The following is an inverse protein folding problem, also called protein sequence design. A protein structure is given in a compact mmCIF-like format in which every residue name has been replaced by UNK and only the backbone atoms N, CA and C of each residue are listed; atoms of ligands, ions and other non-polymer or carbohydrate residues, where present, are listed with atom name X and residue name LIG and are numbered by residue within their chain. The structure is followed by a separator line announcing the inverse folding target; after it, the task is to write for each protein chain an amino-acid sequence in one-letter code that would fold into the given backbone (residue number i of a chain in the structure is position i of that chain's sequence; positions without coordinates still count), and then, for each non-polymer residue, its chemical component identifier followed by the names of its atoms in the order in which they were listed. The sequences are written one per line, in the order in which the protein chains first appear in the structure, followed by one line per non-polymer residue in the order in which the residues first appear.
data_IF_808505369593
#
_entry.id   IF_808505369593
#
_cell.length_a   1.000
_cell.length_b   1.000
_cell.length_c   1.000
_cell.angle_alpha   90.00
_cell.angle_beta   90.00
_cell.angle_gamma   90.00
#
_symmetry.space_group_name_H-M   'P 1'
#
loop_
_entity.id
_entity.type
_entity.pdbx_description
1 polymer ?
#
# COMPACT_ATOMS: atom_id res chain seq x y z
N UNK A 1 -19.60 10.94 8.07
CA UNK A 1 -18.45 11.63 9.01
C UNK A 1 -17.45 10.32 8.67
N UNK A 2 -16.22 10.39 7.76
CA UNK A 2 -15.80 9.26 7.33
C UNK A 2 -14.43 8.63 8.26
N UNK A 3 -14.34 10.19 9.74
CA UNK A 3 -13.16 9.46 10.52
C UNK A 3 -13.89 10.41 11.70
N UNK A 4 -13.67 9.49 12.67
CA UNK A 4 -14.41 9.61 14.29
C UNK A 4 -13.72 10.72 14.57
N UNK A 5 -13.61 11.53 15.98
CA UNK A 5 -13.11 12.13 16.87
C UNK A 5 -11.49 11.70 17.20
N UNK A 6 -11.65 10.45 17.65
CA UNK A 6 -11.19 9.49 18.21
C UNK A 6 -9.80 9.17 16.92
N UNK A 7 -10.61 8.58 15.58
CA UNK A 7 -9.18 8.43 14.76
C UNK A 7 -8.91 9.73 14.78
N UNK A 8 -8.90 10.43 14.26
CA UNK A 8 -8.25 12.30 14.34
C UNK A 8 -7.55 12.33 15.25
N UNK A 9 -7.86 11.61 16.40
CA UNK A 9 -6.34 11.69 17.44
C UNK A 9 -5.47 11.24 17.30
N UNK A 10 -5.89 9.81 16.84
CA UNK A 10 -4.93 8.74 16.25
C UNK A 10 -3.98 8.70 15.36
N UNK A 11 -4.75 9.49 13.97
CA UNK A 11 -4.28 9.92 12.87
C UNK A 11 -2.78 10.93 12.69
N UNK A 12 -3.72 12.00 13.71
CA UNK A 12 -2.29 13.08 14.20
C UNK A 12 -1.18 13.08 14.74
N UNK A 13 -1.60 11.82 15.90
CA UNK A 13 0.09 11.55 16.66
C UNK A 13 0.85 10.34 15.50
N UNK A 14 -0.08 9.85 14.94
CA UNK A 14 1.06 8.70 13.66
C UNK A 14 1.65 10.07 12.72
N UNK A 15 0.93 10.60 12.52
CA UNK A 15 1.45 11.91 11.22
C UNK A 15 2.50 12.56 12.14
N UNK A 16 2.96 12.70 13.13
CA UNK A 16 3.69 13.70 13.69
C UNK A 16 4.67 13.27 13.52
N UNK A 17 4.56 11.69 13.02
CA UNK A 17 6.22 10.83 13.34
C UNK A 17 6.39 10.93 11.86
N UNK A 18 5.80 11.15 10.66
CA UNK A 18 6.65 11.34 9.68
C UNK A 18 7.82 12.12 9.53
N UNK A 19 9.00 11.20 9.12
CA UNK A 19 10.18 11.78 8.70
C UNK A 19 10.28 12.58 7.87
N UNK A 20 9.83 12.32 6.54
CA UNK A 20 10.44 13.11 5.47
C UNK A 20 9.37 13.40 4.40
N UNK A 21 9.08 14.10 4.28
CA UNK A 21 7.60 15.12 2.95
C UNK A 21 7.88 13.55 1.87
N UNK A 22 6.54 13.11 1.50
CA UNK A 22 5.92 12.44 0.98
C UNK A 22 4.80 12.48 0.14
N UNK A 23 4.64 11.92 -1.45
CA UNK A 23 3.56 11.92 -2.04
C UNK A 23 3.13 10.68 -2.36
N UNK A 24 1.84 10.54 -2.04
CA UNK A 24 0.94 9.55 -3.01
C UNK A 24 0.46 9.55 -4.01
N UNK A 25 0.40 9.32 -5.23
CA UNK A 25 -0.23 9.27 -6.40
C UNK A 25 -1.34 8.11 -6.33
N UNK A 26 -2.66 8.75 -6.24
CA UNK A 26 -4.28 8.22 -6.13
C UNK A 26 -5.02 8.49 -7.49
N UNK A 27 -5.24 7.01 -8.33
CA UNK A 27 -6.14 7.14 -9.53
C UNK A 27 -7.16 7.15 -9.11
N UNK A 28 -7.84 7.75 -10.00
CA UNK A 28 -9.38 7.61 -9.61
C UNK A 28 -10.12 8.39 -10.81
N UNK A 29 -11.63 8.00 -11.30
CA UNK A 29 -12.43 7.97 -12.30
C UNK A 29 -13.07 9.60 -12.01
N UNK A 30 -12.40 10.67 -11.49
CA UNK A 30 -12.79 11.95 -11.49
C UNK A 30 -12.70 12.49 -13.29
N UNK A 31 -13.72 13.29 -13.31
CA UNK A 31 -13.67 13.81 -14.80
C UNK A 31 -14.06 15.43 -14.57
N UNK A 32 -13.52 16.23 -14.89
CA UNK A 32 -13.86 17.95 -14.78
C UNK A 32 -14.49 18.19 -16.10
N UNK A 33 -15.88 18.46 -15.66
CA UNK A 33 -16.86 19.37 -16.36
C UNK A 33 -16.62 20.51 -16.71
N UNK A 34 -16.22 20.95 -17.74
CA UNK A 34 -15.70 22.11 -18.33
C UNK A 34 -16.65 23.19 -17.92
N UNK A 35 -17.91 23.07 -18.72
CA UNK A 35 -19.13 23.95 -18.16
C UNK A 35 -19.50 24.07 -16.72
N UNK A 36 -19.28 23.80 -15.77
CA UNK A 36 -19.66 23.54 -14.39
C UNK A 36 -18.33 23.67 -13.35
N UNK A 37 -17.49 23.60 -13.77
CA UNK A 37 -16.14 23.50 -12.89
C UNK A 37 -16.14 22.23 -11.73
N UNK A 38 -16.88 21.37 -11.46
CA UNK A 38 -17.01 20.43 -10.94
C UNK A 38 -16.34 19.23 -11.23
N UNK A 39 -15.55 18.04 -10.07
CA UNK A 39 -14.99 17.30 -10.18
C UNK A 39 -16.50 16.38 -9.83
N UNK A 40 -16.43 15.09 -10.67
CA UNK A 40 -17.30 14.26 -10.26
C UNK A 40 -16.58 13.20 -10.25
N UNK A 41 -16.77 11.70 -9.23
CA UNK A 41 -16.25 10.87 -9.13
C UNK A 41 -16.89 9.63 -8.79
N UNK A 42 -16.77 8.79 -8.42
CA UNK A 42 -17.74 7.23 -7.59
C UNK A 42 -17.79 7.64 -6.16
N UNK A 43 -18.76 6.99 -5.80
CA UNK A 43 -18.70 6.88 -3.93
C UNK A 43 -17.32 6.50 -3.67
N UNK A 44 -16.73 5.66 -3.92
CA UNK A 44 -15.33 4.91 -3.86
C UNK A 44 -14.30 5.59 -3.77
N UNK A 45 -14.41 6.43 -4.74
CA UNK A 45 -13.27 7.18 -5.03
C UNK A 45 -13.43 8.29 -4.46
N UNK A 46 -14.37 8.88 -3.92
CA UNK A 46 -14.72 10.48 -2.75
C UNK A 46 -14.16 9.60 -1.70
N UNK A 47 -15.16 8.06 -1.03
CA UNK A 47 -14.52 8.02 0.08
C UNK A 47 -12.91 7.84 0.63
N UNK A 48 -11.91 7.34 -0.38
CA UNK A 48 -10.84 7.24 -0.21
C UNK A 48 -10.18 8.83 -0.15
N UNK A 49 -10.50 9.21 -1.10
CA UNK A 49 -9.88 10.87 -0.89
C UNK A 49 -10.50 11.72 0.39
N UNK A 50 -11.44 11.48 0.68
CA UNK A 50 -11.56 12.22 1.89
C UNK A 50 -11.01 11.70 2.51
N UNK A 51 -10.26 10.62 3.25
CA UNK A 51 -10.09 9.65 4.08
C UNK A 51 -8.23 10.33 3.85
N UNK A 52 -7.57 10.38 2.98
CA UNK A 52 -6.45 10.47 2.52
C UNK A 52 -6.15 12.06 2.17
N UNK A 53 -7.33 13.14 1.85
CA UNK A 53 -6.53 14.54 2.64
C UNK A 53 -6.88 15.14 3.65
N UNK A 54 -7.91 14.38 4.69
CA UNK A 54 -7.66 14.34 5.91
C UNK A 54 -6.10 13.74 6.61
N UNK A 55 -5.53 12.80 5.86
CA UNK A 55 -4.27 12.96 6.25
C UNK A 55 -3.22 13.91 5.85
N UNK A 56 -3.88 14.29 4.81
CA UNK A 56 -3.05 15.43 4.47
C UNK A 56 -3.04 16.43 5.01
N UNK A 57 -3.64 16.59 5.60
CA UNK A 57 -4.12 18.09 6.32
C UNK A 57 -3.54 18.03 7.91
N UNK A 58 -3.62 16.52 8.18
CA UNK A 58 -3.27 15.86 9.74
C UNK A 58 -1.55 16.44 9.73
N UNK A 59 -0.87 16.15 8.50
CA UNK A 59 0.18 15.98 8.04
C UNK A 59 1.44 17.18 8.58
N UNK A 60 0.79 18.03 8.59
CA UNK A 60 1.32 19.62 8.98
C UNK A 60 2.39 19.37 7.25
N UNK A 61 1.98 18.93 6.46
CA UNK A 61 2.31 19.37 5.16
C UNK A 61 3.80 18.44 4.76
N UNK A 62 3.44 17.21 5.49
CA UNK A 62 4.64 16.15 4.97
C UNK A 62 4.07 15.08 4.10
N UNK A 63 2.92 14.98 3.75
CA UNK A 63 1.62 13.82 3.39
C UNK A 63 1.35 14.94 2.05
N UNK A 64 1.48 14.82 0.99
CA UNK A 64 0.78 15.15 -0.47
C UNK A 64 -0.05 14.13 -0.97
N UNK A 65 -0.83 14.46 -1.74
CA UNK A 65 -2.00 13.50 -2.33
C UNK A 65 -1.67 14.00 -3.49
N UNK A 66 -1.42 13.56 -4.72
CA UNK A 66 -1.14 13.90 -6.09
C UNK A 66 -2.61 12.79 -6.79
N UNK A 67 -3.48 13.08 -6.92
CA UNK A 67 -4.78 12.53 -7.71
C UNK A 67 -4.66 12.74 -9.20
N UNK A 68 -4.57 11.81 -9.87
CA UNK A 68 -5.13 11.23 -11.36
C UNK A 68 -5.91 10.79 -11.53
N UNK A 69 -6.83 11.32 -12.80
CA UNK A 69 -7.95 10.63 -13.68
C UNK A 69 -7.34 9.58 -14.64
N UNK A 70 -7.48 8.91 -14.52
CA UNK A 70 -7.71 7.46 -15.65
C UNK A 70 -8.17 7.82 -16.84
N UNK A 71 -9.10 8.37 -16.76
CA UNK A 71 -9.60 9.39 -18.32
C UNK A 71 -8.47 10.40 -18.69
N UNK A 72 -8.08 11.61 -17.63
CA UNK A 72 -7.71 12.79 -18.08
C UNK A 72 -6.30 12.22 -17.90
N UNK A 73 -5.16 11.50 -17.70
CA UNK A 73 -3.79 10.84 -17.75
C UNK A 73 -3.59 9.55 -18.01
N UNK A 74 -4.05 8.95 -19.36
CA UNK A 74 -4.38 7.96 -20.26
C UNK A 74 -2.77 7.46 -19.97
N UNK A 75 -2.02 8.21 -20.41
CA UNK A 75 -0.42 7.67 -20.68
C UNK A 75 0.28 7.06 -19.10
N UNK A 76 -0.07 7.92 -17.97
CA UNK A 76 0.08 6.95 -16.79
C UNK A 76 -1.04 5.66 -15.87
N UNK A 77 -2.11 5.97 -16.69
CA UNK A 77 -3.09 4.24 -16.47
C UNK A 77 -2.53 3.41 -17.36
N UNK A 78 -1.95 3.99 -18.56
CA UNK A 78 -1.28 2.69 -19.78
C UNK A 78 -0.21 2.52 -18.78
N UNK A 79 1.03 3.08 -18.67
CA UNK A 79 2.19 2.70 -17.86
C UNK A 79 2.09 2.44 -16.54
N UNK A 80 1.35 2.23 -15.45
CA UNK A 80 1.46 1.69 -14.77
C UNK A 80 -0.21 0.46 -14.94
N UNK A 81 -0.55 0.38 -15.53
CA UNK A 81 -1.91 -0.93 -16.05
C UNK A 81 -2.75 -0.61 -15.09
N UNK A 82 -3.26 0.53 -14.56
CA UNK A 82 -4.14 0.80 -13.95
C UNK A 82 -5.15 0.18 -14.38
N UNK A 83 -5.99 -0.51 -13.60
CA UNK A 83 -7.16 -1.41 -14.39
C UNK A 83 -8.53 -1.14 -13.33
N UNK A 84 -8.31 -1.22 -11.89
CA UNK A 84 -9.06 -0.58 -10.64
C UNK A 84 -8.75 0.39 -9.88
N UNK A 85 -10.22 1.11 -9.66
CA UNK A 85 -10.24 2.41 -9.44
C UNK A 85 -11.13 2.75 -7.59
N UNK A 86 -10.47 3.08 -6.94
CA UNK A 86 -9.59 4.19 -6.77
C UNK A 86 -8.21 3.06 -6.11
N UNK A 87 -7.24 3.89 -6.71
CA UNK A 87 -5.75 2.70 -6.60
C UNK A 87 -5.10 4.01 -5.88
N UNK A 88 -4.39 3.59 -4.91
CA UNK A 88 -3.39 4.49 -4.45
C UNK A 88 -1.76 3.88 -4.44
N UNK A 89 -0.84 4.63 -5.19
CA UNK A 89 0.12 3.92 -5.18
C UNK A 89 1.61 4.76 -4.34
N UNK A 90 2.08 3.63 -3.71
CA UNK A 90 3.56 4.32 -3.50
C UNK A 90 4.79 4.30 -4.03
N UNK A 91 5.42 4.68 -4.37
CA UNK A 91 6.37 5.22 -5.56
C UNK A 91 8.23 5.57 -5.24
N UNK A 92 9.01 4.79 -5.69
CA UNK A 92 10.53 5.52 -5.38
C UNK A 92 10.75 6.20 -6.11
N UNK A 93 11.25 7.53 -5.73
CA UNK A 93 12.16 8.32 -6.52
C UNK A 93 13.28 7.78 -7.16
N UNK A 94 13.32 7.68 -8.48
CA UNK A 94 14.81 7.29 -9.26
C UNK A 94 15.09 8.06 -9.68
N UNK A 95 16.83 8.88 -8.73
CA UNK A 95 16.84 10.19 -9.17
C UNK A 95 17.10 10.32 -10.67
N UNK A 96 16.72 11.64 -11.15
CA UNK A 96 17.09 12.19 -12.86
C UNK A 96 16.28 11.23 -14.07
N UNK A 97 15.52 9.96 -13.87
CA UNK A 97 14.68 9.70 -14.78
C UNK A 97 13.11 9.43 -13.88
N UNK A 98 12.27 9.92 -14.77
CA UNK A 98 10.86 10.25 -14.65
C UNK A 98 10.17 8.76 -14.39
N UNK A 99 11.07 7.23 -14.53
CA UNK A 99 10.31 6.22 -13.85
C UNK A 99 10.46 5.91 -12.36
N UNK A 100 9.26 6.38 -12.19
CA UNK A 100 9.30 5.98 -10.40
C UNK A 100 8.94 4.28 -10.51
N UNK A 101 9.72 3.57 -9.65
CA UNK A 101 9.40 2.82 -9.23
C UNK A 101 8.53 1.96 -7.87
N UNK A 102 7.37 1.46 -8.83
CA UNK A 102 6.14 1.00 -7.77
C UNK A 102 6.81 0.15 -6.71
N UNK A 103 6.01 0.43 -5.55
CA UNK A 103 6.59 -0.25 -4.70
C UNK A 103 5.30 -1.03 -4.23
N UNK A 104 4.05 -0.11 -3.62
CA UNK A 104 2.95 -0.36 -3.11
C UNK A 104 1.74 -0.44 -4.01
N UNK A 105 0.77 -0.76 -4.26
CA UNK A 105 -0.49 -0.27 -5.06
C UNK A 105 -1.49 -0.81 -4.18
N UNK A 106 -2.38 -0.06 -3.29
CA UNK A 106 -3.70 -0.14 -2.57
C UNK A 106 -5.13 0.18 -3.22
N UNK A 107 -5.55 -1.09 -3.93
CA UNK A 107 -7.04 -1.02 -4.56
C UNK A 107 -7.75 -1.85 -3.27
N UNK A 108 -7.88 -0.61 -2.40
CA UNK A 108 -8.61 -1.17 -1.25
C UNK A 108 -9.12 -0.07 -0.66
N UNK A 109 -10.45 -0.21 -0.07
CA UNK A 109 -11.17 1.61 0.73
C UNK A 109 -9.86 0.94 2.27
N UNK A 110 -9.63 2.33 3.00
CA UNK A 110 -9.07 2.55 3.99
C UNK A 110 -9.54 2.52 5.42
N UNK A 111 -10.96 2.13 5.16
CA UNK A 111 -11.93 2.17 6.30
C UNK A 111 -11.98 1.49 7.49
N UNK A 112 -12.37 1.64 8.49
CA UNK A 112 -12.50 0.16 9.38
C UNK A 112 -10.68 -0.25 9.90
N UNK A 113 -10.88 -1.55 9.91
CA UNK A 113 -9.50 -2.08 10.44
C UNK A 113 -8.35 -1.74 9.41
N UNK A 114 -8.29 -1.08 8.26
CA UNK A 114 -7.55 -0.64 7.28
C UNK A 114 -6.84 0.55 7.33
N UNK A 115 -7.13 1.35 8.16
CA UNK A 115 -6.45 2.62 8.26
C UNK A 115 -5.42 2.41 8.99
N UNK A 116 -5.34 2.16 10.58
CA UNK A 116 -4.30 1.84 10.99
C UNK A 116 -2.74 0.84 10.21
N UNK A 117 -3.00 0.19 9.96
CA UNK A 117 -2.07 -0.57 8.75
C UNK A 117 -2.09 0.40 7.73
N UNK A 118 -2.84 1.33 7.50
CA UNK A 118 -2.33 1.93 5.70
C UNK A 118 -1.76 3.09 6.62
N UNK A 119 -1.41 3.63 7.93
CA UNK A 119 -0.74 4.63 8.70
C UNK A 119 0.66 4.44 8.74
N UNK A 120 0.87 3.00 9.02
CA UNK A 120 2.02 2.16 9.21
C UNK A 120 2.82 2.33 8.05
N UNK A 121 2.27 2.08 6.81
CA UNK A 121 2.89 1.81 5.79
C UNK A 121 3.25 3.05 5.33
N UNK A 122 2.58 4.36 5.31
CA UNK A 122 2.97 5.76 4.93
C UNK A 122 3.96 6.42 5.84
N UNK A 123 3.79 5.63 7.43
CA UNK A 123 5.42 6.12 8.58
C UNK A 123 6.32 5.15 7.33
N UNK A 124 6.42 3.87 7.00
CA UNK A 124 7.56 3.21 7.08
C UNK A 124 8.03 4.14 5.70
N UNK A 125 6.88 4.33 4.60
CA UNK A 125 7.61 5.29 3.40
C UNK A 125 8.04 6.53 3.93
N UNK A 126 7.67 6.98 4.70
CA UNK A 126 8.09 8.01 5.11
C UNK A 126 9.90 7.90 5.79
N UNK A 127 10.06 6.89 5.77
CA UNK A 127 11.41 7.06 6.50
C UNK A 127 11.38 6.00 8.10
N UNK A 128 10.46 5.75 8.45
CA UNK A 128 10.13 5.35 9.96
C UNK A 128 10.88 3.85 9.84
N UNK A 129 11.20 3.52 10.44
CA UNK A 129 12.30 1.83 10.16
C UNK A 129 11.19 1.19 10.88
N UNK A 130 10.57 0.10 10.28
CA UNK A 130 9.91 -0.93 10.43
C UNK A 130 10.82 -2.12 11.21
N UNK A 131 9.99 -2.49 12.67
CA UNK A 131 10.62 -3.39 13.50
C UNK A 131 11.79 -4.82 12.70
N UNK A 132 11.63 -4.94 11.45
CA UNK A 132 12.37 -6.27 10.75
C UNK A 132 13.24 -5.47 9.80
N UNK A 133 13.38 -4.16 9.80
CA UNK A 133 14.29 -3.56 8.88
C UNK A 133 15.77 -4.21 8.47
N UNK A 134 16.36 -4.49 9.42
CA UNK A 134 18.08 -4.79 9.60
C UNK A 134 17.92 -6.69 8.48
N UNK A 135 16.66 -7.35 9.32
CA UNK A 135 16.70 -8.61 8.82
C UNK A 135 16.24 -8.52 6.99
N UNK A 136 15.99 -7.77 6.77
CA UNK A 136 15.40 -7.31 4.89
C UNK A 136 16.70 -6.89 4.71
N UNK A 137 17.64 -6.00 5.11
CA UNK A 137 18.90 -5.61 4.97
C UNK A 137 19.61 -6.39 4.23
N UNK A 138 20.44 -7.00 5.36
CA UNK A 138 21.07 -8.43 5.64
C UNK A 138 20.70 -9.13 4.53
N UNK A 139 19.30 -9.88 4.18
CA UNK A 139 18.92 -10.92 3.04
C UNK A 139 18.41 -10.07 1.88
N UNK A 140 19.08 -8.70 1.58
CA UNK A 140 18.53 -8.35 0.22
C UNK A 140 19.74 -9.07 -0.89
N UNK A 141 20.30 -9.48 -0.46
CA UNK A 141 20.86 -10.07 -1.70
C UNK A 141 20.28 -11.24 -2.41
N UNK A 142 19.76 -12.35 -1.02
CA UNK A 142 19.40 -13.60 -1.52
C UNK A 142 17.57 -13.21 -1.76
N UNK A 143 16.92 -12.18 -1.24
CA UNK A 143 15.65 -11.96 -2.10
C UNK A 143 15.60 -11.63 -3.66
N UNK A 144 15.12 -12.34 -3.76
CA UNK A 144 14.01 -12.38 -5.06
C UNK A 144 13.44 -11.36 -5.81
N UNK A 145 13.53 -10.65 -6.96
CA UNK A 145 12.33 -10.00 -7.66
C UNK A 145 11.09 -10.81 -7.12
N UNK A 146 10.36 -9.86 -6.79
CA UNK A 146 8.80 -11.00 -6.39
C UNK A 146 7.74 -9.79 -6.15
N UNK A 147 6.60 -10.67 -6.71
CA UNK A 147 5.29 -9.82 -7.00
C UNK A 147 4.50 -10.23 -5.85
N UNK A 148 3.45 -9.79 -4.75
CA UNK A 148 3.18 -9.91 -3.22
C UNK A 148 1.85 -9.39 -3.78
N UNK A 149 0.48 -10.65 -3.97
CA UNK A 149 -0.71 -9.74 -3.74
C UNK A 149 -1.15 -9.93 -2.60
N UNK A 150 -1.71 -9.28 -1.70
CA UNK A 150 -2.31 -9.61 -0.67
C UNK A 150 -3.91 -8.83 -0.57
N UNK A 151 -4.75 -9.90 -0.55
CA UNK A 151 -6.22 -9.92 -0.20
C UNK A 151 -6.30 -9.51 1.27
N UNK A 152 -7.40 -8.75 1.68
CA UNK A 152 -7.88 -8.81 2.51
C UNK A 152 -9.43 -7.93 2.52
N UNK A 153 -10.13 -7.99 3.90
CA UNK A 153 -11.48 -7.10 3.47
C UNK A 153 -11.10 -5.96 5.04
N UNK A 154 -12.14 -5.28 5.05
CA UNK A 154 -12.71 -4.18 5.87
C UNK A 154 -12.81 -4.59 7.54
N UNK A 155 -13.71 -5.96 7.52
CA UNK A 155 -13.72 -6.63 8.49
C UNK A 155 -12.53 -7.86 9.33
N UNK A 156 -11.71 -8.01 8.73
CA UNK A 156 -10.68 -8.65 8.95
C UNK A 156 -9.97 -8.12 10.31
N UNK A 157 -10.28 -9.08 11.25
CA UNK A 157 -9.45 -8.77 12.47
C UNK A 157 -7.77 -9.32 12.68
N UNK A 158 -7.15 -10.33 11.42
CA UNK A 158 -6.09 -10.23 11.01
C UNK A 158 -5.23 -9.84 10.13
N UNK A 159 -6.39 -8.98 9.11
CA UNK A 159 -5.59 -8.48 8.01
C UNK A 159 -4.39 -7.23 8.61
N UNK A 160 -4.93 -6.77 9.36
CA UNK A 160 -4.17 -5.27 10.23
C UNK A 160 -2.78 -5.81 10.03
N UNK A 161 -2.50 -6.96 10.94
CA UNK A 161 -0.58 -7.67 11.49
C UNK A 161 -0.38 -7.86 9.98
N UNK A 162 -0.84 -8.36 9.09
CA UNK A 162 -0.19 -8.51 7.63
C UNK A 162 0.27 -7.86 6.39
N UNK A 163 -0.14 -7.17 7.08
CA UNK A 163 -0.02 -5.25 5.90
C UNK A 163 0.98 -4.78 6.17
N UNK A 164 1.45 -4.71 7.58
CA UNK A 164 2.41 -3.73 8.04
C UNK A 164 3.59 -4.30 7.24
N UNK A 165 3.70 -5.92 7.37
CA UNK A 165 4.80 -7.08 6.80
C UNK A 165 4.89 -6.94 5.49
N UNK A 166 4.15 -7.22 4.60
CA UNK A 166 4.42 -7.30 3.09
C UNK A 166 4.94 -5.76 2.95
N UNK A 167 4.47 -4.42 3.05
CA UNK A 167 5.22 -3.27 3.19
C UNK A 167 6.39 -3.14 3.20
N UNK A 168 6.70 -3.39 4.66
CA UNK A 168 8.42 -3.02 4.77
C UNK A 168 8.58 -3.84 4.00
N UNK A 169 8.64 -5.22 3.40
CA UNK A 169 9.55 -5.45 2.73
C UNK A 169 9.41 -4.84 1.01
N UNK A 170 8.57 -4.44 0.41
CA UNK A 170 8.77 -3.49 -0.60
C UNK A 170 9.16 -1.98 -0.39
N UNK A 171 9.05 -1.49 0.53
CA UNK A 171 9.80 -0.15 0.61
C UNK A 171 11.41 -0.94 0.89
N UNK A 172 11.62 -1.29 2.09
CA UNK A 172 13.14 -1.80 2.18
C UNK A 172 14.16 -2.00 1.25
N UNK A 173 13.13 -3.33 0.27
CA UNK A 173 14.12 -3.76 -0.89
C UNK A 173 13.99 -2.46 -2.05
N UNK A 174 13.42 -1.33 -1.84
CA UNK A 174 13.42 -0.74 -2.79
C UNK A 174 12.64 -1.36 -4.22
N UNK A 175 11.96 -1.28 -4.08
CA UNK A 175 10.83 -2.05 -5.26
C UNK A 175 11.68 -3.66 -6.07
N UNK A 176 12.75 -4.30 -5.41
CA UNK A 176 12.98 -5.54 -5.11
C UNK A 176 11.87 -6.20 -5.46
N UNK A 177 10.48 -5.98 -4.55
CA UNK A 177 9.15 -6.77 -3.95
C UNK A 177 8.56 -5.51 -4.37
N UNK A 178 7.54 -5.93 -5.18
CA UNK A 178 6.14 -4.91 -5.08
C UNK A 178 5.26 -5.79 -4.54
N UNK A 179 4.22 -4.99 -4.04
CA UNK A 179 3.21 -5.30 -3.33
C UNK A 179 1.79 -4.73 -4.14
N UNK A 180 0.77 -5.88 -4.12
CA UNK A 180 -0.36 -5.37 -4.52
C UNK A 180 -1.25 -5.75 -3.18
N UNK A 181 -2.09 -4.59 -2.61
CA UNK A 181 -3.44 -4.64 -1.94
C UNK A 181 -4.48 -5.07 -2.61
N UNK A 182 -5.74 -6.00 -2.10
CA UNK A 182 -6.74 -5.60 -2.75
C UNK A 182 -7.66 -6.37 -1.58
N UNK A 183 -8.76 -5.48 -1.78
CA UNK A 183 -10.03 -5.19 -0.92
C UNK A 183 -10.88 -6.29 -1.41
N UNK A 184 -11.38 -7.39 -1.02
CA UNK A 184 -12.09 -8.62 -1.88
C UNK A 184 -13.50 -8.07 -1.34
N UNK A 185 -14.10 -7.75 -0.60
CA UNK A 185 -15.23 -6.75 -1.31
C UNK A 185 -15.66 -5.22 -2.02
N UNK A 186 -14.19 -4.74 -2.48
CA UNK A 186 -14.57 -3.91 -3.20
C UNK A 186 -14.42 -4.78 -4.80
N UNK A 187 -13.45 -5.57 -4.72
CA UNK A 187 -12.86 -6.33 -5.95
C UNK A 187 -13.66 -7.59 -5.74
N UNK A 188 -14.76 -8.47 -5.93
CA UNK A 188 -15.09 -9.44 -5.48
C UNK A 188 -14.81 -9.75 -6.93
N UNK A 189 -15.10 -9.38 -7.91
CA UNK A 189 -14.32 -10.48 -9.15
C UNK A 189 -13.04 -10.64 -9.33
N UNK A 190 -12.03 -9.48 -8.56
CA UNK A 190 -10.57 -10.34 -8.69
C UNK A 190 -10.76 -11.44 -8.11
N UNK A 191 -11.05 -11.48 -6.71
CA UNK A 191 -10.80 -12.34 -5.43
C UNK A 191 -11.40 -13.93 -6.03
N UNK A 192 -12.55 -13.60 -6.70
CA UNK A 192 -13.30 -15.04 -7.25
C UNK A 192 -12.28 -15.44 -8.59
N UNK A 193 -11.51 -14.52 -9.18
CA UNK A 193 -10.69 -14.87 -10.69
C UNK A 193 -9.50 -15.54 -9.73
N UNK A 194 -8.79 -15.30 -8.30
CA UNK A 194 -8.05 -16.06 -7.90
C UNK A 194 -8.37 -17.13 -6.80
N UNK A 195 -9.81 -17.21 -6.90
CA UNK A 195 -10.27 -18.53 -6.01
C UNK A 195 -10.04 -17.89 -3.94
N UNK A 196 -9.87 -16.91 -4.11
CA UNK A 196 -9.57 -16.75 -2.79
C UNK A 196 -11.13 -17.06 -1.66
N UNK A 197 -11.04 -17.56 -0.70
CA UNK A 197 -12.04 -18.13 -0.25
C UNK A 197 -11.95 -17.60 1.82
N UNK A 198 -10.80 -16.98 1.88
CA UNK A 198 -10.56 -16.55 3.19
C UNK A 198 -9.49 -15.44 3.60
N UNK A 199 -9.47 -14.71 4.28
CA UNK A 199 -7.83 -13.63 4.10
C UNK A 199 -8.03 -13.19 6.07
N UNK A 200 -6.86 -12.74 5.63
CA UNK A 200 -6.15 -12.68 4.47
C UNK A 200 -5.18 -13.62 4.13
N UNK A 201 -5.38 -13.43 2.77
CA UNK A 201 -4.28 -14.20 1.63
C UNK A 201 -3.54 -13.72 1.02
N UNK A 202 -2.30 -14.60 1.20
CA UNK A 202 -1.18 -14.01 0.40
C UNK A 202 -0.63 -14.61 -0.62
N UNK A 203 -0.43 -13.99 -2.16
CA UNK A 203 0.29 -14.79 -3.10
C UNK A 203 1.12 -14.32 -3.79
N UNK A 204 1.97 -15.04 -3.57
CA UNK A 204 3.56 -14.41 -4.37
C UNK A 204 3.90 -15.61 -5.51
N UNK A 205 4.70 -14.36 -6.57
CA UNK A 205 4.76 -14.31 -7.88
C UNK A 205 3.53 -15.37 -8.44
N UNK A 206 2.37 -15.21 -8.19
CA UNK A 206 0.99 -15.97 -8.53
C UNK A 206 1.16 -17.48 -8.90
N UNK A 207 1.85 -18.02 -7.53
CA UNK A 207 1.87 -19.28 -7.75
C UNK A 207 2.28 -20.14 -5.91
N UNK A 208 2.80 -19.23 -5.30
CA UNK A 208 3.04 -19.67 -3.69
C UNK A 208 1.77 -18.71 -3.10
N UNK A 209 1.08 -19.25 -2.00
CA UNK A 209 0.04 -19.10 -1.47
C UNK A 209 0.19 -19.03 0.25
N UNK A 210 0.17 -18.24 0.84
CA UNK A 210 -0.20 -18.26 2.40
C UNK A 210 -1.39 -17.72 2.45
N UNK A 211 -1.72 -18.92 3.94
CA UNK A 211 -3.17 -18.55 4.14
C UNK A 211 -3.23 -17.77 5.79
N UNK A 212 -3.93 -16.98 6.15
CA UNK A 212 -3.91 -16.06 7.21
C UNK A 212 -2.76 -15.71 7.97
N UNK A 213 -2.41 -15.42 9.25
CA UNK A 213 -1.04 -15.01 9.81
C UNK A 213 -0.05 -15.40 9.32
N UNK A 214 1.17 -14.79 8.87
CA UNK A 214 2.67 -15.18 8.58
C UNK A 214 3.05 -14.52 9.02
N UNK A 215 4.56 -14.57 10.32
CA UNK A 215 5.73 -13.62 10.76
C UNK A 215 6.82 -13.02 9.42
N UNK A 216 7.11 -11.92 10.24
CA UNK A 216 8.21 -11.64 9.05
C UNK A 216 9.17 -12.42 8.34
N UNK A 217 9.87 -13.19 9.33
CA UNK A 217 10.62 -15.04 8.94
C UNK A 217 10.21 -15.60 8.18
N UNK A 218 8.84 -15.65 8.33
CA UNK A 218 7.96 -16.62 7.38
C UNK A 218 7.95 -15.83 5.73
N UNK A 219 7.87 -14.88 5.58
CA UNK A 219 7.64 -14.08 4.50
C UNK A 219 9.28 -13.77 4.08
N UNK A 220 10.56 -14.16 4.80
CA UNK A 220 11.56 -13.70 4.29
C UNK A 220 12.20 -14.88 4.10
N UNK A 221 11.62 -16.86 4.50
CA UNK A 221 12.02 -17.58 4.01
C UNK A 221 11.66 -17.92 2.96
N UNK A 222 9.78 -17.72 2.20
CA UNK A 222 9.54 -17.48 1.00
C UNK A 222 10.45 -16.96 -0.04
N UNK A 223 11.11 -15.58 0.12
CA UNK A 223 11.51 -14.91 -0.46
C UNK A 223 12.84 -15.15 -1.05
N UNK A 224 13.67 -15.54 -0.07
CA UNK A 224 14.55 -16.18 0.06
C UNK A 224 15.19 -17.63 -0.99
N UNK A 225 13.89 -18.23 -0.59
CA UNK A 225 14.01 -19.50 -1.29
C UNK A 225 14.35 -20.63 -0.01
N UNK A 226 14.14 -20.40 1.58
CA UNK A 226 15.30 -20.89 2.45
C UNK A 226 16.70 -20.68 2.76
N UNK A 227 17.52 -19.93 2.12
CA UNK A 227 19.08 -18.99 1.56
C UNK A 227 18.57 -18.11 2.79
N UNK A 228 18.98 -17.84 3.88
CA UNK A 228 18.78 -16.98 4.74
C UNK A 228 20.46 -16.48 5.10
N UNK A 229 20.40 -15.38 5.03
CA UNK A 229 21.63 -14.87 6.07
C UNK A 229 21.09 -14.20 7.42
N UNK A 230 21.81 -15.08 8.78
CA UNK A 230 21.54 -15.07 9.86
C UNK A 230 22.89 -13.74 10.61
N UNK A 231 23.34 -13.71 9.96
CA UNK A 231 24.38 -12.09 10.72
C UNK A 231 23.70 -11.30 11.06
N UNK A 232 23.77 -10.25 12.37
CA UNK A 232 22.84 -9.48 13.04
C UNK A 232 21.38 -9.92 13.35
N UNK A 233 21.26 -10.88 13.73
CA UNK A 233 19.84 -11.83 14.61
C UNK A 233 20.41 -11.72 16.11
N UNK A 234 21.68 -11.73 16.56
CA UNK A 234 22.46 -11.85 17.40
C UNK A 234 23.44 -9.95 18.09
N UNK A 235 23.20 -9.13 17.22
CA UNK A 235 24.08 -7.63 17.44
C UNK A 235 22.74 -7.16 18.14
#
# INVERSE_FOLDING_TARGET
MLITNTEEKIIKKEMEKLKNRIVLTVFTDFITNKSEKERRRTIESERVLGILNKLEELSQGKLNIKELSIKENQDKTEMYNIRNIPTIMFQSSENNNNNNKELIRYTANLEGNQLIPFLKSVLYYSGVNPFYKDQIITNLKNIKRSEITLFISQTCAYCPQVIPIVNSFAIISNGKIKVEIIDVNAHPDIAMKHKISGVPHTIINKKKHLYGLFSPQDLLDNLTMGKRDFSGMYS
#
